data_IF_219490675830
#
_entry.id   IF_219490675830
#
_cell.length_a   1.000
_cell.length_b   1.000
_cell.length_c   1.000
_cell.angle_alpha   90.00
_cell.angle_beta   90.00
_cell.angle_gamma   90.00
#
_symmetry.space_group_name_H-M   'P 1'
#
loop_
_entity.id
_entity.type
_entity.pdbx_description
1 polymer ?
#
# COMPACT_ATOMS: atom_id res chain seq x y z
N UNK A 1 10.58 -23.59 16.05
CA UNK A 1 11.01 -22.70 17.06
C UNK A 1 9.54 -22.46 18.07
N UNK A 2 10.42 -22.25 19.08
CA UNK A 2 9.58 -22.37 20.73
C UNK A 2 9.10 -20.59 20.42
N UNK A 3 7.30 -21.04 21.11
CA UNK A 3 6.63 -19.89 20.60
C UNK A 3 7.70 -18.63 21.41
N UNK A 4 8.40 -18.27 22.34
CA UNK A 4 8.72 -17.39 23.16
C UNK A 4 9.98 -16.79 22.23
N UNK A 5 10.37 -17.72 21.61
CA UNK A 5 11.57 -17.17 20.10
C UNK A 5 10.93 -15.99 18.92
N UNK A 6 9.46 -17.02 18.98
CA UNK A 6 8.84 -16.18 18.10
C UNK A 6 8.39 -15.07 18.50
N UNK A 7 7.92 -14.70 19.31
CA UNK A 7 7.19 -13.33 20.67
C UNK A 7 8.68 -12.72 20.29
N UNK A 8 10.00 -13.31 21.02
CA UNK A 8 11.04 -12.33 21.46
C UNK A 8 11.46 -11.86 20.07
N UNK A 9 11.82 -12.31 19.12
CA UNK A 9 11.97 -11.81 17.49
C UNK A 9 10.76 -10.81 17.45
N UNK A 10 9.93 -11.00 17.31
CA UNK A 10 8.61 -10.10 16.77
C UNK A 10 8.36 -8.92 17.76
N UNK A 11 8.87 -8.73 19.11
CA UNK A 11 8.88 -7.68 19.96
C UNK A 11 10.66 -6.52 19.53
N UNK A 12 11.39 -7.70 19.35
CA UNK A 12 12.50 -6.80 18.95
C UNK A 12 11.85 -6.06 17.70
N UNK A 13 11.59 -6.66 16.14
CA UNK A 13 11.46 -6.24 15.22
C UNK A 13 10.26 -4.98 14.99
N UNK A 14 9.36 -5.19 16.25
CA UNK A 14 8.52 -4.07 16.26
C UNK A 14 8.87 -2.77 16.90
N UNK A 15 9.78 -3.22 17.81
CA UNK A 15 10.69 -1.99 18.65
C UNK A 15 11.70 -1.44 17.74
N UNK A 16 12.54 -1.62 17.08
CA UNK A 16 12.87 -1.48 15.69
C UNK A 16 11.96 -0.35 14.78
N UNK A 17 11.36 -0.58 14.74
CA UNK A 17 9.87 0.04 13.67
C UNK A 17 9.45 1.01 14.12
N UNK A 18 9.01 0.82 15.71
CA UNK A 18 8.03 2.03 16.31
C UNK A 18 9.43 3.38 16.15
N UNK A 19 10.58 3.18 16.35
CA UNK A 19 11.17 4.67 16.38
C UNK A 19 11.54 4.76 15.10
N UNK A 20 11.16 4.26 13.76
CA UNK A 20 12.12 4.40 12.57
C UNK A 20 11.00 5.74 12.01
N UNK A 21 11.60 6.37 10.96
CA UNK A 21 10.97 7.59 9.89
C UNK A 21 9.96 6.99 9.17
N UNK A 22 10.17 5.47 9.01
CA UNK A 22 8.97 4.85 8.08
C UNK A 22 7.42 4.48 8.88
N UNK A 23 7.87 4.48 9.91
CA UNK A 23 6.35 4.24 10.83
C UNK A 23 5.62 5.37 10.93
N UNK A 24 6.83 6.69 11.28
CA UNK A 24 5.85 7.96 11.31
C UNK A 24 5.86 8.34 10.20
N UNK A 25 6.07 8.08 8.79
CA UNK A 25 5.25 8.52 7.99
C UNK A 25 4.58 7.95 7.33
N UNK A 26 3.93 6.37 7.76
CA UNK A 26 2.50 5.88 7.35
C UNK A 26 1.60 6.28 8.59
N UNK A 27 1.91 7.09 10.25
CA UNK A 27 1.37 7.60 10.91
C UNK A 27 0.66 8.75 10.35
N UNK A 28 1.54 9.46 9.50
CA UNK A 28 0.73 10.85 9.02
C UNK A 28 -0.09 10.63 8.10
N UNK A 29 -0.04 9.55 7.65
CA UNK A 29 -0.37 9.52 6.23
C UNK A 29 -1.77 9.11 6.69
N UNK A 30 -2.18 8.25 7.96
CA UNK A 30 -3.44 7.69 8.27
C UNK A 30 -3.79 8.82 9.57
N UNK A 31 -3.37 9.32 9.32
CA UNK A 31 -3.78 10.72 11.04
C UNK A 31 -5.50 11.15 10.14
N UNK A 32 -5.82 11.11 8.88
CA UNK A 32 -6.89 12.02 8.94
C UNK A 32 -7.96 10.71 9.00
N UNK A 33 -7.55 9.77 8.89
CA UNK A 33 -8.56 8.29 9.23
C UNK A 33 -8.40 7.51 10.41
N UNK A 34 -7.96 7.97 11.28
CA UNK A 34 -7.40 7.95 12.19
C UNK A 34 -9.06 7.00 12.99
N UNK A 35 -9.88 7.85 13.39
CA UNK A 35 -11.42 7.56 14.09
C UNK A 35 -12.81 6.83 12.87
N UNK A 36 -12.17 6.37 11.78
CA UNK A 36 -12.83 6.10 10.77
C UNK A 36 -12.24 4.49 10.99
N UNK A 37 -11.41 4.44 10.71
CA UNK A 37 -10.84 2.74 10.37
C UNK A 37 -10.90 1.99 11.99
N UNK A 38 -12.02 1.14 11.53
CA UNK A 38 -12.36 0.29 12.65
C UNK A 38 -11.89 -1.43 12.41
N UNK A 39 -11.51 -1.36 11.10
CA UNK A 39 -10.61 -3.23 10.52
C UNK A 39 -9.63 -2.95 10.20
N UNK A 40 -8.76 -3.84 10.28
CA UNK A 40 -7.52 -4.06 9.56
C UNK A 40 -7.33 -5.57 8.85
N UNK A 41 -7.26 -5.41 7.49
CA UNK A 41 -7.46 -6.67 6.64
C UNK A 41 -6.17 -7.10 6.28
N UNK A 42 -5.29 -7.90 6.28
CA UNK A 42 -3.64 -8.37 5.76
C UNK A 42 -3.86 -9.56 5.10
N UNK A 43 -3.40 -9.53 3.50
CA UNK A 43 -3.36 -10.04 2.93
C UNK A 43 -1.81 -10.57 2.11
N UNK A 44 -1.18 -12.17 1.96
CA UNK A 44 -0.20 -12.33 1.06
C UNK A 44 0.90 -11.53 2.49
N UNK A 45 0.98 -12.19 3.54
CA UNK A 45 2.38 -11.31 4.29
C UNK A 45 3.49 -12.50 3.80
N UNK A 46 3.23 -13.80 3.33
CA UNK A 46 4.38 -14.73 3.18
C UNK A 46 4.71 -15.33 5.43
N UNK A 47 5.79 -16.59 4.87
CA UNK A 47 6.19 -17.28 5.84
C UNK A 47 6.60 -15.54 7.04
N UNK A 48 5.86 -15.45 8.43
CA UNK A 48 6.55 -15.13 9.23
C UNK A 48 7.66 -14.96 10.35
N UNK A 49 7.47 -16.85 10.51
CA UNK A 49 8.54 -17.60 11.18
C UNK A 49 9.74 -17.23 10.06
N UNK A 50 9.67 -18.28 9.07
CA UNK A 50 10.25 -18.67 8.11
C UNK A 50 11.76 -17.65 7.17
N UNK A 51 11.07 -16.31 7.57
CA UNK A 51 11.91 -15.08 6.84
C UNK A 51 11.55 -13.93 7.57
N UNK A 52 12.81 -12.95 7.06
CA UNK A 52 12.86 -11.87 8.52
C UNK A 52 11.73 -10.39 7.98
N UNK A 53 11.30 -10.31 6.57
CA UNK A 53 10.65 -9.54 6.12
C UNK A 53 9.13 -9.41 6.30
N UNK A 54 8.40 -10.56 6.05
CA UNK A 54 7.14 -11.07 6.56
C UNK A 54 6.75 -10.68 8.05
N UNK A 55 8.46 -10.63 8.93
CA UNK A 55 8.18 -10.26 10.56
C UNK A 55 7.73 -9.03 10.57
N UNK A 56 8.81 -8.90 9.81
CA UNK A 56 8.69 -6.82 10.00
C UNK A 56 7.44 -6.28 9.54
N UNK A 57 7.13 -6.91 8.29
CA UNK A 57 5.53 -6.60 8.05
C UNK A 57 4.30 -7.38 8.82
N UNK A 58 4.34 -8.25 9.82
CA UNK A 58 3.20 -8.16 10.88
C UNK A 58 3.73 -7.52 12.14
N UNK A 59 5.44 -6.68 11.97
CA UNK A 59 5.43 -5.89 13.20
C UNK A 59 4.88 -4.68 12.76
N UNK A 60 4.77 -4.23 11.89
CA UNK A 60 4.05 -3.14 11.46
C UNK A 60 2.88 -3.10 11.76
N UNK A 61 2.20 -4.25 11.20
CA UNK A 61 0.61 -4.51 11.29
C UNK A 61 0.42 -4.69 12.89
N UNK A 62 0.89 -5.02 13.84
CA UNK A 62 1.19 -4.91 15.24
C UNK A 62 0.93 -3.40 15.33
N UNK A 63 2.05 -2.51 15.06
CA UNK A 63 2.08 -1.33 15.45
C UNK A 63 0.70 -0.16 14.68
N UNK A 64 0.40 -0.37 13.97
CA UNK A 64 -0.82 0.19 13.31
C UNK A 64 -2.25 -0.11 14.33
N UNK A 65 -2.28 -0.98 14.34
CA UNK A 65 -3.95 -1.70 15.46
C UNK A 65 -2.64 -1.05 16.89
N UNK A 66 -1.74 -0.97 17.53
CA UNK A 66 -1.92 -0.48 18.89
C UNK A 66 -1.73 1.25 18.73
N UNK A 67 -1.36 1.77 17.63
CA UNK A 67 -2.18 3.20 17.13
C UNK A 67 -3.51 3.44 17.10
N UNK A 68 -4.36 2.86 16.14
CA UNK A 68 -5.32 3.22 16.00
C UNK A 68 -6.64 2.67 17.14
N UNK A 69 -6.27 1.67 17.74
CA UNK A 69 -6.70 1.32 19.35
C UNK A 69 -6.24 2.42 20.70
N UNK A 70 -5.23 2.72 20.39
CA UNK A 70 -4.75 3.95 21.29
C UNK A 70 -5.78 5.75 21.16
N UNK A 71 -5.93 6.06 19.55
CA UNK A 71 -6.61 6.99 19.48
C UNK A 71 -8.36 6.57 19.35
N UNK A 72 -8.79 5.51 19.76
CA UNK A 72 -10.19 5.55 19.70
C UNK A 72 -10.29 5.67 21.18
N UNK A 73 -9.28 5.03 21.98
CA UNK A 73 -9.36 5.21 23.58
C UNK A 73 -9.15 6.16 24.12
N UNK A 74 -8.65 7.54 23.68
CA UNK A 74 -8.08 8.46 24.24
C UNK A 74 -8.87 9.60 23.50
N UNK A 75 -9.67 9.53 22.54
CA UNK A 75 -10.82 10.60 21.75
C UNK A 75 -12.14 9.88 22.88
N UNK A 76 -12.74 9.12 22.69
CA UNK A 76 -14.10 8.72 23.11
C UNK A 76 -14.58 8.72 24.77
N UNK A 77 -13.80 8.88 25.30
CA UNK A 77 -13.71 8.89 26.98
C UNK A 77 -15.07 7.83 27.39
N UNK A 78 -14.93 6.87 26.69
CA UNK A 78 -15.84 5.59 26.69
C UNK A 78 -15.32 4.69 27.84
N UNK A 79 -16.52 4.12 28.63
CA UNK A 79 -16.11 2.86 29.43
C UNK A 79 -15.78 1.81 28.36
N UNK A 80 -16.01 1.38 27.07
CA UNK A 80 -15.94 -0.03 26.49
C UNK A 80 -14.29 0.64 25.78
N UNK A 81 -13.41 -0.36 25.68
CA UNK A 81 -12.22 -0.63 25.37
C UNK A 81 -13.05 -0.82 23.71
N UNK A 82 -12.20 -0.01 22.95
CA UNK A 82 -12.90 -0.46 21.34
C UNK A 82 -11.36 -1.38 20.96
N UNK A 83 -12.19 -2.60 20.36
CA UNK A 83 -10.80 -3.34 19.71
C UNK A 83 -10.88 -3.00 18.16
N UNK A 84 -9.84 -2.82 17.59
CA UNK A 84 -9.72 -3.10 16.14
C UNK A 84 -9.89 -4.23 15.70
N UNK A 85 -10.68 -4.71 15.09
CA UNK A 85 -10.88 -6.33 14.36
C UNK A 85 -10.09 -6.64 13.10
N UNK A 86 -8.80 -7.40 13.48
CA UNK A 86 -7.95 -7.84 12.91
C UNK A 86 -8.02 -9.16 11.93
N UNK A 87 -8.24 -9.41 11.14
CA UNK A 87 -7.91 -10.59 10.09
C UNK A 87 -6.83 -10.74 8.98
N UNK A 88 -6.26 -11.50 9.54
CA UNK A 88 -4.57 -12.11 8.14
C UNK A 88 -5.11 -13.43 7.56
N UNK A 89 -4.74 -13.31 6.48
CA UNK A 89 -4.13 -14.44 5.80
C UNK A 89 -3.59 -14.66 4.80
N UNK A 90 -2.55 -15.52 4.43
CA UNK A 90 -1.64 -16.13 3.71
C UNK A 90 -1.75 -17.99 3.64
N UNK A 91 -1.75 -18.66 2.27
CA UNK A 91 -1.80 -19.65 1.75
C UNK A 91 -0.65 -20.59 2.78
N UNK A 92 0.61 -19.55 2.97
CA UNK A 92 1.60 -20.04 3.08
C UNK A 92 1.90 -20.08 4.69
N UNK A 93 0.75 -19.63 5.58
CA UNK A 93 1.21 -19.49 7.09
C UNK A 93 1.06 -21.51 7.39
N UNK A 94 1.72 -21.65 8.21
CA UNK A 94 2.01 -23.39 8.77
C UNK A 94 1.03 -23.69 10.30
N UNK A 95 0.98 -24.21 11.02
CA UNK A 95 0.25 -24.10 12.06
C UNK A 95 0.43 -23.51 13.10
N UNK A 96 2.01 -23.49 13.72
CA UNK A 96 2.64 -22.60 14.24
C UNK A 96 2.32 -21.10 13.64
N UNK A 97 2.45 -20.83 13.22
CA UNK A 97 2.13 -18.98 12.59
C UNK A 97 0.68 -19.12 12.86
N UNK A 98 -0.15 -20.02 12.31
CA UNK A 98 -1.63 -19.79 13.18
C UNK A 98 -1.42 -19.51 14.13
N UNK A 99 -1.49 -20.25 15.15
CA UNK A 99 -1.31 -20.28 16.73
C UNK A 99 -0.50 -19.14 16.95
N UNK A 100 0.68 -18.70 16.55
CA UNK A 100 0.92 -17.53 16.93
C UNK A 100 0.27 -16.16 17.20
N UNK A 101 -0.33 -15.91 15.75
CA UNK A 101 -1.55 -15.07 15.27
C UNK A 101 -2.44 -15.07 16.08
N UNK A 102 -3.23 -16.42 16.43
CA UNK A 102 -4.65 -16.13 17.18
C UNK A 102 -4.62 -16.26 18.36
N UNK A 103 -2.62 -16.68 19.42
CA UNK A 103 -2.77 -17.17 20.91
C UNK A 103 -2.01 -15.73 21.16
N UNK A 104 -1.06 -15.06 20.50
CA UNK A 104 -0.27 -13.95 20.79
C UNK A 104 -1.08 -12.40 20.20
N UNK A 105 -1.22 -12.62 19.57
CA UNK A 105 -1.56 -11.37 18.58
C UNK A 105 -3.47 -11.25 18.71
N UNK A 106 -4.44 -12.52 18.82
CA UNK A 106 -5.16 -12.33 18.55
C UNK A 106 -6.19 -12.09 17.92
N UNK A 107 -5.29 -12.60 16.46
CA UNK A 107 -5.87 -12.33 14.82
C UNK A 107 -6.93 -13.50 14.54
N UNK A 108 -7.96 -13.48 14.17
CA UNK A 108 -8.82 -13.96 13.53
C UNK A 108 -7.84 -14.25 11.86
N UNK A 109 -7.30 -15.63 11.86
CA UNK A 109 -7.06 -16.45 10.55
C UNK A 109 -8.01 -16.22 9.55
N UNK A 110 -8.41 -16.27 8.66
CA UNK A 110 -9.32 -16.33 7.83
C UNK A 110 -8.72 -16.09 6.15
N UNK A 111 -9.53 -17.05 5.00
CA UNK A 111 -9.47 -17.22 3.72
C UNK A 111 -10.44 -16.09 2.89
N UNK A 112 -11.13 -16.52 3.37
CA UNK A 112 -12.73 -15.42 2.69
C UNK A 112 -12.83 -14.35 3.66
N UNK A 113 -12.60 -13.20 3.65
CA UNK A 113 -13.40 -12.20 4.12
C UNK A 113 -14.35 -11.49 2.85
N UNK A 114 -14.30 -11.83 1.99
CA UNK A 114 -14.58 -10.73 0.60
C UNK A 114 -15.59 -9.99 0.53
N UNK A 115 -16.50 -11.68 0.77
CA UNK A 115 -18.64 -11.15 0.48
C UNK A 115 -18.99 -10.65 1.30
N UNK A 116 -18.83 -9.80 2.36
CA UNK A 116 -19.73 -8.47 2.94
C UNK A 116 -18.97 -7.60 2.79
N UNK A 117 -19.86 -6.86 2.07
CA UNK A 117 -19.70 -5.11 1.40
C UNK A 117 -19.82 -4.28 2.84
N UNK A 118 -20.59 -4.71 3.84
CA UNK A 118 -20.60 -3.96 5.22
C UNK A 118 -19.31 -4.53 5.48
N UNK A 119 -18.62 -5.41 5.94
CA UNK A 119 -17.12 -5.51 6.65
C UNK A 119 -15.69 -4.58 5.71
N UNK A 120 -16.52 -4.26 4.72
CA UNK A 120 -15.02 -3.63 3.67
C UNK A 120 -15.09 -1.75 3.95
N UNK A 121 -16.63 -1.13 4.68
CA UNK A 121 -16.48 -0.42 5.36
C UNK A 121 -15.58 0.31 6.34
N UNK A 122 -14.52 1.18 6.72
CA UNK A 122 -14.18 1.58 7.43
C UNK A 122 -12.96 0.16 7.72
N UNK A 123 -12.30 -0.10 6.73
CA UNK A 123 -11.27 -1.31 6.65
C UNK A 123 -10.25 -0.87 6.11
N UNK A 124 -8.86 -0.89 6.65
CA UNK A 124 -7.60 -0.44 5.91
C UNK A 124 -7.54 -1.71 5.15
N UNK A 125 -6.74 -2.07 3.91
CA UNK A 125 -6.16 -3.08 3.43
C UNK A 125 -4.65 -3.32 3.36
N UNK A 126 -4.24 -4.20 4.38
CA UNK A 126 -2.77 -3.92 4.73
C UNK A 126 -2.18 -5.16 3.30
N UNK A 127 -1.67 -4.66 1.98
CA UNK A 127 -1.14 -5.87 1.39
C UNK A 127 0.61 -5.56 0.47
N UNK A 128 1.59 -5.30 1.73
CA UNK A 128 2.58 -5.15 1.50
C UNK A 128 3.39 -6.18 0.56
N UNK A 129 3.73 -6.54 -0.59
CA UNK A 129 4.70 -6.57 -1.57
C UNK A 129 3.49 -7.51 -2.31
N UNK A 130 2.35 -7.74 -2.59
CA UNK A 130 1.18 -8.23 -2.85
C UNK A 130 1.53 -8.58 -4.13
N UNK A 131 1.06 -9.58 -4.83
CA UNK A 131 1.62 -9.85 -6.55
C UNK A 131 0.23 -8.98 -7.62
N UNK A 132 1.08 -7.86 -8.53
CA UNK A 132 0.00 -7.03 -8.87
C UNK A 132 -1.07 -7.62 -9.73
N UNK A 133 -1.11 -8.82 -9.93
CA UNK A 133 -1.81 -10.12 -10.66
C UNK A 133 -3.16 -9.93 -9.44
N UNK A 134 -3.15 -10.46 -8.46
CA UNK A 134 -3.19 -10.70 -7.19
C UNK A 134 -4.54 -9.34 -6.68
N UNK A 135 -3.08 -8.27 -6.79
CA UNK A 135 -4.12 -7.02 -6.43
C UNK A 135 -4.92 -6.30 -7.21
N UNK A 136 -4.95 -6.37 -8.44
CA UNK A 136 -5.62 -6.29 -9.40
C UNK A 136 -7.21 -6.65 -9.24
N UNK A 137 -6.67 -8.57 -9.13
CA UNK A 137 -8.15 -9.06 -8.53
C UNK A 137 -8.78 -9.13 -7.15
N UNK A 138 -8.28 -8.39 -6.26
CA UNK A 138 -8.64 -8.20 -5.07
C UNK A 138 -9.38 -6.13 -4.97
N UNK A 139 -8.45 -5.59 -5.61
CA UNK A 139 -9.81 -4.28 -6.20
C UNK A 139 -10.78 -4.82 -6.83
N UNK A 140 -10.94 -5.20 -8.09
CA UNK A 140 -11.85 -5.45 -8.58
C UNK A 140 -13.37 -6.42 -7.93
N UNK A 141 -12.55 -6.89 -6.78
CA UNK A 141 -13.98 -7.45 -6.66
C UNK A 141 -14.01 -7.07 -5.07
N UNK A 142 -13.41 -6.61 -4.78
CA UNK A 142 -13.54 -6.03 -2.92
C UNK A 142 -13.79 -4.53 -2.60
N UNK A 143 -13.13 -3.94 -4.42
CA UNK A 143 -13.75 -2.35 -3.90
C UNK A 143 -13.07 -1.25 -3.16
N UNK A 144 -11.90 -1.62 -2.53
CA UNK A 144 -11.20 -1.10 -1.19
C UNK A 144 -11.55 0.25 -1.37
N UNK A 145 -11.55 0.93 -0.26
CA UNK A 145 -11.69 2.31 0.59
C UNK A 145 -10.27 3.01 0.85
N UNK A 146 -9.52 1.76 1.84
CA UNK A 146 -8.18 2.50 2.04
C UNK A 146 -7.49 1.06 2.27
N UNK A 147 -6.42 1.16 1.51
CA UNK A 147 -5.48 0.41 1.14
C UNK A 147 -4.19 0.48 1.44
N UNK A 148 -3.28 -0.14 2.20
CA UNK A 148 -1.54 0.25 2.03
C UNK A 148 -0.76 -1.11 1.28
N UNK A 149 -0.30 -0.48 0.26
CA UNK A 149 -0.02 -1.98 -0.71
C UNK A 149 1.41 -1.32 -1.34
N UNK A 150 1.59 -1.74 -2.13
CA UNK A 150 2.77 -1.99 -3.43
C UNK A 150 2.26 -0.68 -3.91
N UNK A 151 3.01 0.24 -4.25
CA UNK A 151 3.26 1.85 -5.32
C UNK A 151 3.33 1.64 -6.59
N UNK A 152 1.67 1.49 -7.12
CA UNK A 152 1.17 1.03 -8.28
C UNK A 152 1.79 1.83 -9.54
N UNK A 153 2.35 3.01 -9.65
CA UNK A 153 3.02 3.72 -10.32
C UNK A 153 4.53 3.48 -10.32
N UNK A 154 4.57 2.95 -9.72
CA UNK A 154 6.32 2.04 -9.99
C UNK A 154 6.03 0.79 -11.41
N UNK A 155 4.76 0.21 -11.55
CA UNK A 155 4.51 -0.16 -12.60
C UNK A 155 3.94 -0.02 -14.29
N UNK A 156 4.36 1.83 -14.30
CA UNK A 156 4.46 2.72 -15.39
C UNK A 156 6.17 2.46 -16.05
N UNK A 157 7.04 2.06 -14.78
CA UNK A 157 8.10 1.95 -15.38
C UNK A 157 8.78 0.41 -16.38
N UNK A 158 7.44 -0.52 -15.60
CA UNK A 158 8.03 -1.89 -16.04
C UNK A 158 6.79 -2.64 -17.66
N UNK A 159 5.59 -1.46 -17.42
CA UNK A 159 4.86 -1.93 -18.92
C UNK A 159 4.46 -0.52 -19.28
N UNK A 160 3.98 -0.41 -21.00
CA UNK A 160 3.27 0.92 -21.75
C UNK A 160 2.15 0.55 -21.05
N UNK A 161 1.60 1.94 -21.49
CA UNK A 161 0.17 2.41 -20.39
C UNK A 161 -0.71 1.25 -20.64
N UNK A 162 -0.65 1.23 -22.52
CA UNK A 162 -1.64 0.30 -23.23
C UNK A 162 -1.50 -1.39 -22.46
N UNK A 163 -0.37 -1.51 -22.06
CA UNK A 163 -0.21 -3.20 -21.70
C UNK A 163 -0.49 -2.96 -20.21
N UNK A 164 -0.03 -2.42 -19.62
CA UNK A 164 -0.61 -1.96 -17.79
C UNK A 164 -2.12 -2.22 -18.30
N UNK A 165 -2.64 -1.31 -18.56
CA UNK A 165 -4.69 -1.37 -18.70
C UNK A 165 -5.13 -2.41 -19.27
N UNK A 166 -4.42 -3.49 -20.19
CA UNK A 166 -4.85 -4.54 -20.57
C UNK A 166 -5.03 -5.12 -19.91
N UNK A 167 -3.88 -5.34 -18.90
CA UNK A 167 -3.66 -6.69 -18.02
C UNK A 167 -4.03 -6.27 -16.38
N UNK A 168 -3.99 -4.71 -16.68
CA UNK A 168 -4.28 -4.40 -14.71
C UNK A 168 -5.03 -3.54 -15.13
N UNK A 169 -6.36 -3.12 -15.33
CA UNK A 169 -7.05 -1.89 -15.80
C UNK A 169 -7.05 -1.01 -13.96
N UNK A 170 -7.72 -1.71 -13.31
CA UNK A 170 -7.86 -0.54 -11.91
C UNK A 170 -6.68 -0.26 -11.68
N UNK A 171 -5.73 -0.99 -11.53
CA UNK A 171 -4.19 -0.60 -11.08
C UNK A 171 -3.87 0.49 -11.97
N UNK A 172 -4.12 0.40 -13.35
CA UNK A 172 -3.23 1.66 -14.41
C UNK A 172 -4.35 2.59 -13.93
N UNK A 173 -5.28 2.40 -13.97
CA UNK A 173 -6.55 3.79 -13.42
C UNK A 173 -5.98 4.76 -12.03
N UNK A 174 -5.47 3.84 -11.22
CA UNK A 174 -5.15 4.44 -10.02
C UNK A 174 -3.91 4.78 -10.36
N UNK A 175 -2.97 3.98 -10.67
CA UNK A 175 -1.70 4.69 -11.28
C UNK A 175 -1.75 6.30 -12.19
N UNK A 176 -2.72 6.19 -12.81
CA UNK A 176 -2.85 7.27 -13.59
C UNK A 176 -3.35 8.58 -13.18
N UNK A 177 -4.54 8.44 -12.16
CA UNK A 177 -5.10 9.21 -11.67
C UNK A 177 -4.29 9.99 -10.50
N UNK A 178 -3.48 9.46 -9.69
CA UNK A 178 -2.09 9.98 -9.13
C UNK A 178 -0.91 10.97 -9.69
N UNK A 179 -0.39 9.80 -11.22
CA UNK A 179 0.54 10.92 -12.12
C UNK A 179 -0.60 11.77 -12.36
N UNK A 180 -1.57 12.17 -12.66
CA UNK A 180 -2.11 13.71 -13.09
C UNK A 180 -2.38 14.13 -12.13
N UNK A 181 -2.42 14.24 -10.64
CA UNK A 181 -2.93 15.08 -9.44
C UNK A 181 -0.82 15.65 -9.93
N UNK A 182 -0.39 14.73 -9.24
CA UNK A 182 0.88 15.07 -9.60
C UNK A 182 1.39 16.41 -10.56
N UNK A 183 1.15 15.73 -11.82
CA UNK A 183 1.69 16.67 -12.78
C UNK A 183 0.81 18.37 -12.82
N UNK A 184 -0.74 17.83 -12.46
CA UNK A 184 -0.99 19.69 -12.00
C UNK A 184 -0.57 20.11 -11.07
N UNK A 185 -0.18 19.68 -9.29
CA UNK A 185 0.68 20.17 -8.36
C UNK A 185 1.45 21.02 -8.96
N UNK A 186 2.30 20.28 -10.09
CA UNK A 186 3.81 20.87 -10.65
C UNK A 186 3.51 22.07 -11.62
N UNK A 187 2.12 21.75 -12.53
CA UNK A 187 2.19 22.86 -13.29
C UNK A 187 1.50 24.45 -12.48
N UNK A 188 0.93 24.27 -11.72
CA UNK A 188 0.95 25.28 -10.37
C UNK A 188 2.21 26.17 -9.80
N UNK A 189 2.79 24.78 -9.36
CA UNK A 189 4.39 25.99 -8.71
C UNK A 189 5.20 26.01 -9.74
N UNK A 190 4.99 26.10 -11.41
CA UNK A 190 6.26 26.53 -12.14
C UNK A 190 6.10 27.77 -12.68
N UNK A 191 5.02 28.25 -12.30
CA UNK A 191 4.84 30.27 -12.54
C UNK A 191 5.78 30.87 -11.85
N UNK A 192 7.13 30.80 -11.22
CA UNK A 192 7.76 31.39 -10.87
C UNK A 192 9.26 30.84 -11.07
N UNK A 193 10.17 29.70 -11.89
CA UNK A 193 11.11 29.71 -12.49
C UNK A 193 11.86 30.04 -13.67
N UNK A 194 11.87 31.35 -14.13
CA UNK A 194 12.88 30.95 -15.34
C UNK A 194 14.31 30.94 -15.11
N UNK A 195 14.43 29.77 -15.50
CA UNK A 195 15.88 29.25 -15.28
C UNK A 195 16.52 28.76 -17.14
N UNK A 196 17.69 29.61 -17.26
CA UNK A 196 18.32 29.36 -18.71
C UNK A 196 18.96 28.30 -19.56
N UNK A 197 18.23 27.35 -19.81
CA UNK A 197 19.51 26.70 -20.32
C UNK A 197 19.08 26.44 -21.78
N UNK A 198 19.37 27.48 -22.76
CA UNK A 198 19.75 26.73 -24.01
C UNK A 198 20.67 25.32 -24.67
N UNK A 199 20.06 24.71 -25.28
CA UNK A 199 19.98 23.23 -26.08
C UNK A 199 20.39 23.64 -27.12
N UNK A 200 22.02 23.71 -27.20
CA UNK A 200 22.67 24.13 -28.61
C UNK A 200 22.39 22.93 -29.51
N UNK A 201 21.59 22.95 -30.18
CA UNK A 201 21.38 21.80 -31.55
C UNK A 201 22.77 21.43 -32.59
N UNK A 202 22.79 20.36 -32.34
CA UNK A 202 23.61 19.88 -33.11
C UNK A 202 22.48 19.62 -34.42
N UNK A 203 23.72 19.71 -35.71
CA UNK A 203 23.26 19.68 -36.50
C UNK A 203 22.80 18.22 -36.86
N UNK A 204 21.40 18.47 -37.78
CA UNK A 204 20.73 17.61 -38.27
C UNK A 204 21.53 16.27 -39.77
N UNK A 205 21.16 15.15 -39.29
CA UNK A 205 21.77 14.10 -40.66
C UNK A 205 20.09 13.90 -40.63
N UNK A 206 19.74 14.03 -41.89
CA UNK A 206 18.80 13.70 -42.61
C UNK A 206 18.93 12.22 -42.69
N UNK A 207 17.80 11.60 -41.45
CA UNK A 207 17.39 10.44 -41.44
C UNK A 207 16.13 10.34 -41.93
N UNK A 208 15.37 9.40 -42.71
CA UNK A 208 14.46 9.01 -43.67
C UNK A 208 13.40 8.74 -41.95
N UNK A 209 12.07 9.52 -42.26
CA UNK A 209 11.02 9.71 -41.58
C UNK A 209 11.25 8.81 -40.63
N UNK A 210 11.59 9.38 -39.24
CA UNK A 210 11.75 8.10 -38.50
C UNK A 210 9.98 8.30 -38.08
N UNK A 211 9.77 6.71 -37.97
CA UNK A 211 8.22 5.85 -37.23
C UNK A 211 7.97 7.30 -36.18
N UNK A 212 6.64 7.89 -36.64
CA UNK A 212 6.63 8.39 -35.06
C UNK A 212 5.56 7.69 -34.44
N UNK A 213 6.09 7.42 -33.34
CA UNK A 213 5.20 6.67 -32.30
C UNK A 213 4.04 7.05 -31.39
N UNK A 214 3.14 7.17 -32.53
CA UNK A 214 1.65 7.77 -32.01
C UNK A 214 1.26 6.76 -30.49
N UNK A 215 1.17 7.29 -29.43
CA UNK A 215 0.93 6.19 -28.32
C UNK A 215 -0.73 6.21 -28.26
N UNK A 216 -0.92 5.02 -28.09
CA UNK A 216 -2.40 4.47 -28.08
C UNK A 216 -3.27 5.58 -27.11
N UNK A 217 -4.18 6.38 -27.41
CA UNK A 217 -4.90 7.14 -26.48
C UNK A 217 -5.87 5.78 -25.51
N UNK A 218 -5.43 5.76 -24.53
CA UNK A 218 -6.45 4.87 -23.66
C UNK A 218 -7.51 5.76 -22.31
N UNK A 219 -8.33 4.87 -22.65
CA UNK A 219 -9.35 5.57 -22.01
C UNK A 219 -9.56 4.56 -21.10
N UNK A 220 -9.58 5.48 -19.73
CA UNK A 220 -9.20 5.13 -18.27
C UNK A 220 -10.78 4.89 -17.78
N UNK A 221 -11.69 5.52 -18.40
CA UNK A 221 -13.40 5.73 -18.12
C UNK A 221 -14.17 4.85 -18.04
N UNK A 222 -13.00 3.81 -18.12
CA UNK A 222 -14.41 2.71 -18.18
C UNK A 222 -15.82 1.99 -17.59
N UNK A 223 -17.00 1.69 -17.80
CA UNK A 223 -18.15 1.02 -16.94
C UNK A 223 -17.71 0.57 -15.79
N UNK A 224 -16.92 -0.21 -15.52
CA UNK A 224 -16.78 -1.14 -14.35
C UNK A 224 -15.60 -0.32 -13.37
N UNK A 225 -15.41 0.66 -13.87
CA UNK A 225 -14.59 1.62 -12.72
C UNK A 225 -15.22 2.04 -11.58
N UNK A 226 -15.34 1.55 -10.40
CA UNK A 226 -15.74 1.67 -9.33
C UNK A 226 -15.85 2.81 -8.25
N UNK A 227 -14.20 3.57 -8.81
CA UNK A 227 -13.92 4.74 -8.23
C UNK A 227 -13.68 6.27 -9.48
N UNK A 228 -13.63 6.97 -8.85
CA UNK A 228 -13.68 8.18 -9.48
C UNK A 228 -12.06 9.18 -9.36
N UNK A 229 -11.60 9.24 -7.88
CA UNK A 229 -10.42 9.70 -7.38
C UNK A 229 -9.69 9.22 -6.52
N UNK A 230 -8.01 9.52 -6.49
CA UNK A 230 -7.31 8.63 -5.03
C UNK A 230 -6.56 9.59 -4.52
N UNK A 231 -6.91 9.63 -3.51
CA UNK A 231 -5.42 10.44 -2.84
C UNK A 231 -4.40 9.06 -2.33
N UNK A 232 -3.33 9.64 -2.46
CA UNK A 232 -2.06 8.68 -2.06
C UNK A 232 -1.01 9.14 -1.56
N UNK A 233 -0.05 8.44 -0.83
CA UNK A 233 0.88 8.88 0.10
C UNK A 233 2.15 7.86 -0.67
N UNK A 234 2.96 7.86 -0.98
CA UNK A 234 4.45 7.32 -0.81
C UNK A 234 4.74 6.88 0.02
N UNK A 235 5.58 5.78 0.74
CA UNK A 235 6.55 5.55 2.04
C UNK A 235 7.61 5.55 1.60
N UNK A 236 8.05 6.79 1.20
CA UNK A 236 9.71 6.84 0.96
C UNK A 236 10.73 6.20 1.88
N UNK A 237 10.21 6.14 3.19
CA UNK A 237 11.02 5.85 4.21
C UNK A 237 11.30 4.48 3.83
N UNK A 238 10.72 3.54 3.13
CA UNK A 238 10.35 2.24 3.00
C UNK A 238 11.68 1.87 1.40
N UNK A 239 12.10 2.74 1.28
CA UNK A 239 13.13 2.44 0.05
C UNK A 239 14.74 2.60 0.39
N UNK A 240 14.61 2.21 1.90
CA UNK A 240 16.55 2.83 2.47
C UNK A 240 16.37 1.19 2.80
N UNK A 241 17.19 0.65 1.97
CA UNK A 241 17.58 -0.62 2.25
C UNK A 241 18.66 -0.88 3.03
N UNK A 242 19.58 0.20 3.77
CA UNK A 242 20.69 0.32 5.11
C UNK A 242 19.52 -0.16 6.03
N UNK A 243 18.37 -0.12 6.42
CA UNK A 243 17.95 -0.30 7.84
C UNK A 243 17.76 -1.94 7.98
N UNK A 244 17.55 -2.30 9.01
CA UNK A 244 17.40 -3.77 9.35
C UNK A 244 16.48 -4.83 8.85
N UNK A 245 15.45 -4.30 8.00
CA UNK A 245 14.46 -4.54 7.39
C UNK A 245 14.36 -4.84 5.96
N UNK A 246 15.60 -4.38 5.77
CA UNK A 246 16.59 -4.41 4.17
C UNK A 246 14.71 -4.24 3.23
N UNK A 247 14.58 -4.67 2.39
CA UNK A 247 13.33 -4.34 0.90
C UNK A 247 12.12 -4.56 1.59
N UNK A 248 11.72 -4.67 3.02
CA UNK A 248 10.28 -5.58 3.08
C UNK A 248 9.44 -4.31 3.56
N UNK A 249 9.70 -3.17 2.78
CA UNK A 249 8.72 -1.93 3.18
C UNK A 249 9.13 -1.18 1.56
N UNK A 250 9.89 -1.77 0.88
CA UNK A 250 10.26 -1.21 -0.61
C UNK A 250 8.72 -1.33 -1.95
N UNK A 251 8.87 0.36 -2.21
CA UNK A 251 7.72 0.36 -2.95
C UNK A 251 6.03 0.34 -2.27
N UNK A 252 6.20 0.75 -1.02
CA UNK A 252 4.96 0.95 -0.25
C UNK A 252 4.21 2.11 -0.44
N UNK A 253 2.54 2.27 -0.63
CA UNK A 253 2.25 3.42 -0.80
C UNK A 253 0.60 3.01 0.04
N UNK A 254 0.22 4.23 0.85
CA UNK A 254 -0.81 4.41 1.05
C UNK A 254 -2.20 5.24 0.10
N UNK A 255 -2.95 4.31 -0.24
CA UNK A 255 -4.41 5.18 -0.94
C UNK A 255 -6.07 5.38 -0.36
N UNK A 256 -6.37 6.46 0.00
CA UNK A 256 -7.94 6.38 -0.38
C UNK A 256 -8.44 6.69 -1.09
N UNK A 257 -9.16 5.94 -1.49
CA UNK A 257 -10.24 5.57 -2.99
C UNK A 257 -11.35 6.06 -3.05
N UNK A 258 -11.77 7.10 -3.41
CA UNK A 258 -12.95 7.72 -3.73
C UNK A 258 -14.26 7.37 -4.54
N UNK A 259 -15.02 6.84 -4.28
CA UNK A 259 -16.27 7.30 -5.58
C UNK A 259 -16.70 7.64 -6.19
#
# INVERSE_FOLDING_TARGET
MNDDKIWSLFEERKSILQKSSLYKQILQSLDPLNDIITRIRCLGLGSIINSSMPMFQMALLSLLVDHLMKIYNDKKNTNNNIIIEVSVWDPIFDETEILFLKHKLHYKVIENDVNDKQQQKNTLFYLPHFPISSLEKFISITQPQYLLSNDLTVYNNKFTDSKFFSLYPNSARLANLISQVTLNLNKTSDINSVDEFQIVSKKNRKKKNPIKYIPSIIDYDFDSAFFKSVKSTKISNGNDLSNDWDSAFTDLAFYSILK
#
